data_IF_444177137728
#
_entry.id   IF_444177137728
#
_cell.length_a   1.000
_cell.length_b   1.000
_cell.length_c   1.000
_cell.angle_alpha   90.00
_cell.angle_beta   90.00
_cell.angle_gamma   90.00
#
_symmetry.space_group_name_H-M   'P 1'
#
loop_
_entity.id
_entity.type
_entity.pdbx_description
1 polymer ?
#
# COMPACT_ATOMS: atom_id res chain seq x y z
N UNK A 1 4.34 -1.70 11.00
CA UNK A 1 5.07 -1.70 11.88
C UNK A 1 4.82 -0.49 12.99
N UNK A 2 4.99 0.94 12.58
CA UNK A 2 4.98 1.70 13.87
C UNK A 2 3.89 2.03 14.70
N UNK A 3 2.88 1.88 14.25
CA UNK A 3 1.20 2.07 14.82
C UNK A 3 0.87 0.84 15.70
N UNK A 4 1.43 -0.78 15.23
CA UNK A 4 1.08 -1.84 15.75
C UNK A 4 2.22 -1.61 17.25
N UNK A 5 3.10 -1.08 17.53
CA UNK A 5 4.29 -1.01 18.10
C UNK A 5 3.60 0.10 19.43
N UNK A 6 3.50 1.43 18.79
CA UNK A 6 2.67 2.45 19.68
C UNK A 6 1.57 2.09 20.13
N UNK A 7 0.56 0.97 20.27
CA UNK A 7 -0.76 1.33 20.16
C UNK A 7 -1.06 -0.38 20.70
N UNK A 8 -0.53 -0.96 20.60
CA UNK A 8 -0.19 -2.70 21.08
C UNK A 8 -1.45 -3.47 20.24
N UNK A 9 -2.34 -2.53 18.75
CA UNK A 9 -3.10 -3.43 18.43
C UNK A 9 -2.65 -3.81 17.17
N UNK A 10 -3.11 -4.44 16.02
CA UNK A 10 -3.00 -5.33 14.97
C UNK A 10 -3.68 -4.06 13.91
N UNK A 11 -2.79 -3.57 13.20
CA UNK A 11 -3.14 -2.85 11.62
C UNK A 11 -3.07 -3.60 10.47
N UNK A 12 -3.89 -3.47 9.48
CA UNK A 12 -4.00 -4.23 8.36
C UNK A 12 -3.28 -3.27 7.36
N UNK A 13 -3.32 -3.73 5.78
CA UNK A 13 -3.50 -2.71 4.80
C UNK A 13 -4.30 -3.49 3.84
N UNK A 14 -5.56 -3.03 3.71
CA UNK A 14 -6.47 -3.59 2.66
C UNK A 14 -7.16 -2.59 1.56
N UNK A 15 -7.22 -3.97 0.67
CA UNK A 15 -7.99 -2.81 -0.65
C UNK A 15 -9.42 -2.95 -0.83
N UNK A 16 -9.68 -1.74 -0.07
CA UNK A 16 -11.01 -1.44 0.03
C UNK A 16 -11.58 -1.90 -1.06
N UNK A 17 -12.86 -2.26 -1.23
CA UNK A 17 -13.64 -2.83 -2.50
C UNK A 17 -14.88 -1.66 -2.97
N UNK A 18 -14.90 -0.50 -2.22
CA UNK A 18 -15.01 1.12 -2.02
C UNK A 18 -16.38 1.25 -3.16
N UNK A 19 -16.94 0.02 -2.88
CA UNK A 19 -18.48 0.11 -4.73
C UNK A 19 -19.49 1.36 -4.81
N UNK A 20 -19.32 1.73 -3.47
CA UNK A 20 -20.19 3.46 -3.71
C UNK A 20 -19.20 4.81 -3.37
N UNK A 21 -17.85 4.56 -2.38
CA UNK A 21 -17.35 5.61 -1.76
C UNK A 21 -16.47 5.84 -3.22
N UNK A 22 -15.95 4.55 -4.19
CA UNK A 22 -15.21 5.29 -5.14
C UNK A 22 -15.58 6.33 -6.32
N UNK A 23 -17.18 6.48 -6.41
CA UNK A 23 -17.88 7.08 -6.95
C UNK A 23 -18.03 8.35 -6.49
N UNK A 24 -18.81 7.80 -4.83
CA UNK A 24 -18.73 9.47 -4.06
C UNK A 24 -17.59 10.54 -3.69
N UNK A 25 -16.37 9.85 -3.51
CA UNK A 25 -15.32 10.81 -3.25
C UNK A 25 -15.13 11.85 -4.87
N UNK A 26 -14.50 10.54 -5.85
CA UNK A 26 -14.59 11.67 -7.10
C UNK A 26 -15.83 12.61 -7.58
N UNK A 27 -17.16 12.33 -7.39
CA UNK A 27 -17.83 13.36 -7.78
C UNK A 27 -17.86 14.13 -6.35
N UNK A 28 -17.32 14.30 -4.91
CA UNK A 28 -17.01 15.34 -4.05
C UNK A 28 -16.11 16.03 -4.61
N UNK A 29 -15.16 15.50 -5.54
CA UNK A 29 -13.56 16.19 -5.85
C UNK A 29 -13.28 16.76 -6.50
N UNK A 30 -14.40 16.28 -8.10
CA UNK A 30 -14.40 17.07 -9.02
C UNK A 30 -15.30 18.56 -8.65
N UNK A 31 -16.32 18.79 -7.68
CA UNK A 31 -16.90 19.89 -7.26
C UNK A 31 -15.82 21.04 -6.63
N UNK A 32 -14.96 20.45 -5.84
CA UNK A 32 -14.34 21.21 -5.18
C UNK A 32 -12.92 21.51 -5.31
N UNK A 33 -12.32 20.73 -6.82
CA UNK A 33 -11.06 20.38 -7.54
C UNK A 33 -11.86 20.47 -8.90
N UNK A 34 -11.83 21.24 -9.95
CA UNK A 34 -12.17 21.10 -11.43
C UNK A 34 -11.56 20.74 -11.90
N UNK A 35 -10.02 20.75 -12.01
CA UNK A 35 -9.39 20.32 -12.68
C UNK A 35 -8.44 18.94 -12.11
N UNK A 36 -9.32 17.97 -11.44
CA UNK A 36 -9.09 16.91 -10.91
C UNK A 36 -9.01 16.15 -11.88
N UNK A 37 -8.40 14.45 -11.71
CA UNK A 37 -8.15 14.03 -12.90
C UNK A 37 -9.04 12.66 -11.62
N UNK A 38 -9.71 12.26 -12.85
CA UNK A 38 -10.56 10.90 -12.34
C UNK A 38 -10.48 9.74 -13.09
N UNK A 39 -10.91 8.67 -12.62
CA UNK A 39 -10.65 7.32 -13.88
C UNK A 39 -11.44 7.76 -15.03
N UNK A 40 -13.29 8.22 -15.06
CA UNK A 40 -13.89 9.04 -15.95
C UNK A 40 -13.38 9.92 -16.89
N UNK A 41 -13.02 10.08 -18.07
CA UNK A 41 -13.16 11.38 -18.89
C UNK A 41 -14.61 12.12 -18.69
N UNK A 42 -15.57 11.05 -18.87
CA UNK A 42 -16.97 11.21 -18.77
C UNK A 42 -17.79 11.99 -17.88
N UNK A 43 -19.11 12.42 -17.84
CA UNK A 43 -19.71 13.38 -17.12
C UNK A 43 -19.87 12.65 -15.81
N UNK A 44 -19.76 11.50 -15.64
CA UNK A 44 -20.21 10.46 -14.27
C UNK A 44 -18.34 10.25 -13.61
N UNK A 45 -17.52 10.76 -13.01
CA UNK A 45 -16.70 10.69 -12.56
C UNK A 45 -16.79 9.18 -11.46
N UNK A 46 -15.31 8.49 -11.66
CA UNK A 46 -15.12 7.48 -10.27
C UNK A 46 -13.89 7.45 -10.51
N UNK A 47 -13.15 6.63 -9.25
CA UNK A 47 -11.93 6.51 -8.95
C UNK A 47 -11.78 4.43 -9.42
N UNK A 48 -10.52 4.36 -9.57
CA UNK A 48 -10.43 2.43 -9.66
C UNK A 48 -10.43 2.37 -8.24
N UNK A 49 -10.81 1.57 -8.09
CA UNK A 49 -10.75 0.78 -6.99
C UNK A 49 -9.22 0.45 -6.14
N UNK A 50 -8.83 0.89 -5.08
CA UNK A 50 -7.98 0.34 -4.19
C UNK A 50 -6.31 0.83 -5.28
N UNK A 51 -5.63 0.07 -5.73
CA UNK A 51 -4.66 -0.15 -6.46
C UNK A 51 -4.54 -1.10 -7.85
N UNK A 52 -6.17 -1.44 -8.29
CA UNK A 52 -6.34 -1.86 -9.64
C UNK A 52 -5.98 -0.99 -10.76
N UNK A 53 -5.43 -1.82 -11.93
CA UNK A 53 -5.33 -0.97 -13.23
C UNK A 53 -6.40 -0.11 -13.71
N UNK A 54 -6.63 0.92 -14.24
CA UNK A 54 -7.42 1.69 -14.78
C UNK A 54 -8.44 0.59 -16.15
N UNK A 55 -9.51 0.32 -15.78
CA UNK A 55 -10.75 -1.02 -16.45
C UNK A 55 -10.42 -0.80 -17.93
N UNK A 56 -10.21 -0.55 -18.68
CA UNK A 56 -9.75 -0.04 -20.08
C UNK A 56 -8.37 0.03 -20.58
N UNK A 57 -7.42 -0.19 -19.38
CA UNK A 57 -5.56 -0.51 -19.91
C UNK A 57 -5.61 -1.53 -20.57
N UNK A 58 -5.84 -2.38 -20.81
CA UNK A 58 -5.31 -3.67 -21.63
C UNK A 58 -6.46 -4.83 -21.42
N UNK A 59 -6.41 -5.99 -22.58
CA UNK A 59 -7.53 -6.30 -22.95
C UNK A 59 -6.54 -7.90 -23.01
N UNK A 60 -5.11 -7.80 -22.54
CA UNK A 60 -4.11 -9.10 -22.08
C UNK A 60 -3.93 -9.16 -20.38
N UNK A 61 -4.71 -10.28 -20.28
CA UNK A 61 -4.67 -11.03 -18.70
C UNK A 61 -3.68 -10.94 -18.31
N UNK A 62 -2.26 -11.64 -18.83
CA UNK A 62 -1.50 -11.63 -18.46
C UNK A 62 -0.30 -10.42 -17.89
N UNK A 63 -0.50 -8.88 -18.87
CA UNK A 63 0.12 -8.05 -19.00
C UNK A 63 -0.56 -7.57 -17.81
N UNK A 64 -2.09 -7.60 -17.63
CA UNK A 64 -2.51 -6.69 -16.45
C UNK A 64 -1.48 -7.14 -14.85
N UNK A 65 -1.63 -8.79 -14.57
CA UNK A 65 -1.05 -9.84 -13.95
C UNK A 65 0.37 -9.47 -13.71
N UNK A 66 1.30 -9.31 -14.79
CA UNK A 66 2.08 -8.82 -14.21
C UNK A 66 2.68 -7.48 -13.77
N UNK A 67 1.45 -6.32 -14.10
CA UNK A 67 1.74 -4.80 -13.38
C UNK A 67 1.32 -5.05 -12.01
N UNK A 68 0.42 -6.12 -11.86
CA UNK A 68 -0.37 -5.96 -10.39
C UNK A 68 0.02 -7.00 -9.51
N UNK A 69 0.88 -7.89 -9.44
CA UNK A 69 1.41 -9.08 -8.42
C UNK A 69 2.19 -8.01 -7.73
N UNK A 70 2.90 -7.36 -7.94
CA UNK A 70 3.51 -7.11 -6.68
C UNK A 70 2.75 -6.08 -5.81
N UNK A 71 2.02 -5.12 -6.47
CA UNK A 71 1.18 -4.14 -5.83
C UNK A 71 -0.27 -4.97 -4.59
N UNK A 72 -0.50 -5.95 -5.42
CA UNK A 72 -1.49 -7.06 -4.95
C UNK A 72 -0.87 -7.43 -3.61
N UNK A 73 0.56 -8.01 -3.58
CA UNK A 73 1.10 -9.01 -2.49
C UNK A 73 1.70 -7.83 -1.32
N UNK A 74 1.64 -6.85 -1.40
CA UNK A 74 2.20 -5.71 -0.67
C UNK A 74 0.31 -5.75 0.49
N UNK A 75 -0.56 -6.03 0.01
CA UNK A 75 -1.37 -5.52 0.89
C UNK A 75 -1.66 -6.80 2.12
N UNK A 76 -1.83 -6.66 3.31
CA UNK A 76 -1.62 -7.80 3.99
C UNK A 76 -2.58 -8.17 5.20
N UNK A 77 -3.90 -7.68 4.20
CA UNK A 77 -5.40 -8.03 4.22
C UNK A 77 -6.23 -8.75 3.38
N UNK A 78 -7.48 -7.86 3.03
CA UNK A 78 -8.16 -8.38 1.85
C UNK A 78 -7.27 -7.36 0.46
N UNK A 79 -7.12 -8.28 -0.56
CA UNK A 79 -6.93 -8.03 -1.94
C UNK A 79 -7.32 -9.00 -2.99
N UNK A 80 -7.84 -8.59 -4.35
CA UNK A 80 -8.55 -9.33 -5.21
C UNK A 80 -7.63 -8.83 -6.45
N UNK A 81 -7.42 -9.61 -7.34
CA UNK A 81 -6.95 -9.35 -8.73
C UNK A 81 -8.85 -10.37 -9.17
N UNK A 82 -9.59 -9.31 -10.15
CA UNK A 82 -10.54 -10.10 -11.02
C UNK A 82 -9.95 -9.66 -12.40
N UNK A 83 -10.14 -11.01 -12.66
CA UNK A 83 -10.02 -11.46 -14.40
C UNK A 83 -11.46 -11.71 -14.99
N UNK A 84 -11.73 -10.24 -15.57
CA UNK A 84 -12.98 -10.07 -16.15
C UNK A 84 -13.35 -10.28 -17.43
N UNK A 85 -13.88 -12.08 -17.45
CA UNK A 85 -13.81 -12.79 -19.07
C UNK A 85 -15.00 -12.65 -20.15
N UNK A 86 -15.43 -11.22 -20.02
CA UNK A 86 -16.29 -11.33 -20.88
C UNK A 86 -17.92 -12.04 -21.03
N UNK A 87 -17.50 -13.92 -21.56
CA UNK A 87 -18.03 -14.54 -21.36
C UNK A 87 -17.61 -16.20 -20.81
N UNK A 88 -18.55 -17.12 -20.08
CA UNK A 88 -17.86 -18.31 -19.44
C UNK A 88 -16.78 -18.55 -20.36
N UNK A 89 -15.51 -19.39 -19.81
CA UNK A 89 -14.50 -19.94 -20.63
C UNK A 89 -15.12 -21.47 -21.22
N UNK A 90 -14.82 -22.10 -22.40
CA UNK A 90 -14.97 -22.61 -23.95
C UNK A 90 -15.13 -24.36 -22.44
N UNK A 91 -14.90 -24.80 -21.26
CA UNK A 91 -14.94 -25.69 -20.83
C UNK A 91 -13.99 -25.48 -19.30
N UNK A 92 -14.27 -26.35 -18.46
CA UNK A 92 -13.83 -26.76 -17.05
C UNK A 92 -11.84 -26.82 -17.89
N UNK A 93 -11.73 -27.09 -18.33
CA UNK A 93 -10.00 -27.05 -18.81
C UNK A 93 -9.41 -26.31 -18.62
N UNK A 94 -9.89 -25.76 -19.36
CA UNK A 94 -9.77 -24.27 -19.99
C UNK A 94 -9.24 -23.36 -19.07
N UNK A 95 -10.38 -23.38 -18.32
CA UNK A 95 -10.81 -22.79 -16.38
C UNK A 95 -9.30 -23.50 -15.58
N UNK A 96 -9.10 -24.45 -15.57
CA UNK A 96 -8.35 -25.11 -14.79
C UNK A 96 -6.55 -24.41 -15.41
N UNK A 97 -6.45 -24.62 -16.27
CA UNK A 97 -5.11 -24.24 -17.46
C UNK A 97 -5.07 -23.06 -17.10
N UNK A 98 -5.98 -22.15 -17.07
CA UNK A 98 -5.48 -20.89 -16.57
C UNK A 98 -5.39 -20.40 -15.12
N UNK A 99 -6.08 -21.19 -14.22
CA UNK A 99 -5.63 -21.04 -12.98
C UNK A 99 -4.60 -21.69 -12.45
N UNK A 100 -4.19 -22.59 -13.30
CA UNK A 100 -2.39 -22.99 -12.78
C UNK A 100 -1.49 -22.30 -13.48
N UNK A 101 -1.77 -21.92 -14.91
CA UNK A 101 -0.94 -20.96 -15.11
C UNK A 101 -0.51 -19.65 -14.22
N UNK A 102 -1.68 -18.86 -13.72
CA UNK A 102 -1.73 -17.89 -12.85
C UNK A 102 -1.08 -18.04 -11.09
N UNK A 103 -1.55 -18.96 -10.71
CA UNK A 103 -0.85 -19.52 -10.02
C UNK A 103 1.06 -20.12 -9.83
N UNK A 104 1.29 -20.66 -10.71
CA UNK A 104 2.48 -21.20 -11.30
C UNK A 104 3.41 -19.78 -11.59
N UNK A 105 2.82 -18.71 -11.93
CA UNK A 105 3.82 -18.14 -12.63
C UNK A 105 3.90 -16.45 -11.59
N UNK A 106 2.30 -16.36 -10.48
CA UNK A 106 2.56 -15.16 -10.21
C UNK A 106 2.45 -15.26 -8.36
N UNK A 107 2.31 -14.40 -7.60
CA UNK A 107 2.70 -14.99 -5.97
C UNK A 107 1.14 -13.73 -5.26
N UNK A 108 0.16 -13.65 -5.87
CA UNK A 108 -0.84 -12.24 -5.85
C UNK A 108 -1.52 -13.52 -4.79
N UNK A 109 -2.44 -12.80 -3.83
CA UNK A 109 -2.77 -13.89 -2.86
C UNK A 109 -4.24 -14.44 -2.86
N UNK A 110 -4.87 -13.86 -3.76
CA UNK A 110 -6.39 -14.37 -4.48
C UNK A 110 -6.77 -13.23 -5.80
N UNK A 111 -6.95 -14.19 -6.80
CA UNK A 111 -7.55 -13.77 -8.03
C UNK A 111 -8.86 -14.51 -8.04
N UNK A 112 -9.91 -13.77 -9.23
CA UNK A 112 -11.52 -14.67 -9.29
C UNK A 112 -11.53 -14.83 -11.02
N UNK A 113 -11.75 -15.59 -11.60
CA UNK A 113 -12.67 -15.48 -12.89
C UNK A 113 -14.00 -15.58 -13.07
N UNK A 114 -14.24 -14.17 -13.56
CA UNK A 114 -15.52 -13.33 -13.76
C UNK A 114 -16.00 -13.21 -14.96
N UNK A 115 -16.71 -14.20 -14.90
CA UNK A 115 -17.00 -14.78 -16.44
C UNK A 115 -18.57 -13.20 -16.65
N UNK A 116 -18.91 -12.67 -17.18
CA UNK A 116 -20.67 -12.26 -17.27
C UNK A 116 -21.17 -13.46 -17.66
N UNK A 117 -22.78 -12.87 -17.57
CA UNK A 117 -24.12 -13.74 -18.21
C UNK A 117 -25.00 -12.76 -17.84
N UNK A 118 -26.12 -13.81 -18.72
CA UNK A 118 -27.55 -13.40 -18.46
C UNK A 118 -28.74 -14.48 -18.03
N UNK A 119 -29.51 -14.03 -17.60
CA UNK A 119 -30.75 -14.50 -17.22
C UNK A 119 -31.70 -14.15 -17.83
N UNK A 120 -32.18 -14.71 -18.48
CA UNK A 120 -33.60 -14.98 -18.86
C UNK A 120 -34.93 -15.68 -18.03
N UNK A 121 -35.78 -15.09 -17.79
CA UNK A 121 -37.24 -15.55 -16.99
C UNK A 121 -37.73 -16.97 -17.29
N UNK A 122 -37.62 -17.17 -18.44
CA UNK A 122 -38.17 -17.99 -19.52
C UNK A 122 -37.12 -19.54 -19.52
N UNK A 123 -35.87 -19.03 -20.40
CA UNK A 123 -34.73 -19.64 -20.67
C UNK A 123 -33.64 -19.84 -19.73
N UNK A 124 -33.56 -19.04 -18.43
CA UNK A 124 -32.50 -19.50 -18.13
C UNK A 124 -31.07 -19.03 -18.64
N UNK A 125 -30.09 -19.46 -18.21
CA UNK A 125 -28.55 -19.32 -18.65
C UNK A 125 -28.27 -18.41 -19.98
N UNK A 126 -28.28 -17.43 -19.84
CA UNK A 126 -27.38 -17.02 -21.16
C UNK A 126 -25.79 -16.83 -21.29
N UNK A 127 -24.84 -17.50 -21.98
CA UNK A 127 -23.67 -17.08 -22.30
C UNK A 127 -23.62 -15.62 -22.68
N UNK A 128 -22.64 -15.15 -21.97
CA UNK A 128 -22.25 -13.97 -22.13
C UNK A 128 -23.37 -12.45 -21.89
N UNK A 129 -22.65 -11.42 -22.23
CA UNK A 129 -23.81 -9.64 -21.92
C UNK A 129 -24.75 -9.99 -23.01
N UNK A 130 -26.33 -10.65 -22.72
CA UNK A 130 -27.18 -10.06 -23.53
C UNK A 130 -28.54 -9.69 -23.07
N UNK A 131 -28.97 -8.77 -23.03
CA UNK A 131 -29.99 -7.67 -23.05
C UNK A 131 -31.41 -7.75 -23.26
N UNK A 132 -31.23 -8.84 -24.32
CA UNK A 132 -32.42 -9.50 -24.95
C UNK A 132 -32.29 -10.86 -25.11
N UNK A 133 -33.14 -11.41 -24.49
CA UNK A 133 -33.08 -13.42 -24.81
C UNK A 133 -33.14 -13.49 -25.93
N UNK A 134 -32.14 -14.42 -26.82
CA UNK A 134 -32.22 -15.31 -28.13
C UNK A 134 -33.41 -15.97 -28.55
N UNK A 135 -33.94 -16.61 -27.48
CA UNK A 135 -34.82 -17.39 -27.74
C UNK A 135 -36.22 -17.04 -27.64
N UNK A 136 -36.61 -16.06 -26.67
CA UNK A 136 -38.03 -15.20 -26.86
C UNK A 136 -38.16 -13.87 -27.06
N UNK A 137 -36.88 -12.62 -27.12
CA UNK A 137 -36.84 -11.52 -27.79
C UNK A 137 -37.17 -10.59 -26.63
N UNK A 138 -37.70 -11.31 -25.07
CA UNK A 138 -38.01 -11.01 -23.84
C UNK A 138 -36.57 -9.92 -23.20
N UNK A 139 -37.11 -8.86 -22.24
CA UNK A 139 -35.52 -8.57 -21.27
C UNK A 139 -35.05 -9.55 -20.47
N UNK A 140 -33.55 -9.76 -20.76
CA UNK A 140 -32.91 -10.55 -19.89
C UNK A 140 -32.15 -9.84 -18.90
N UNK A 141 -31.67 -10.53 -17.76
CA UNK A 141 -30.39 -9.51 -16.73
C UNK A 141 -29.44 -10.31 -16.94
N UNK A 142 -28.57 -9.01 -17.00
CA UNK A 142 -26.99 -9.32 -17.61
C UNK A 142 -26.30 -9.15 -15.63
N UNK A 143 -25.66 -9.84 -15.11
CA UNK A 143 -25.08 -10.08 -14.03
C UNK A 143 -23.21 -10.49 -14.38
N UNK A 144 -23.00 -9.11 -13.73
CA UNK A 144 -21.31 -9.53 -13.69
C UNK A 144 -21.01 -9.17 -11.86
N UNK A 145 -19.44 -9.38 -11.96
CA UNK A 145 -19.10 -9.34 -10.75
C UNK A 145 -18.88 -7.68 -10.60
N UNK A 146 -19.13 -6.59 -9.27
CA UNK A 146 -19.35 -5.58 -8.96
C UNK A 146 -18.03 -5.01 -8.77
N UNK A 147 -17.82 -5.69 -7.42
CA UNK A 147 -16.18 -5.51 -6.49
C UNK A 147 -15.97 -6.93 -5.71
N UNK A 148 -16.90 -7.53 -5.93
CA UNK A 148 -16.84 -8.91 -4.62
C UNK A 148 -17.75 -9.70 -4.84
N UNK A 149 -18.84 -9.90 -5.47
CA UNK A 149 -20.07 -10.61 -5.49
C UNK A 149 -20.86 -10.03 -6.69
N UNK A 150 -21.64 -11.28 -7.28
CA UNK A 150 -22.84 -10.91 -8.68
C UNK A 150 -23.77 -10.32 -8.32
N UNK A 151 -23.51 -9.30 -9.35
CA UNK A 151 -24.91 -8.43 -9.10
C UNK A 151 -25.39 -7.86 -9.99
N UNK A 152 -26.97 -8.06 -11.09
CA UNK A 152 -27.59 -7.23 -11.96
C UNK A 152 -26.62 -5.95 -12.02
N UNK A 153 -26.29 -5.75 -13.47
CA UNK A 153 -25.39 -4.72 -13.83
C UNK A 153 -26.84 -3.34 -14.00
N UNK A 154 -28.12 -3.57 -14.08
CA UNK A 154 -29.23 -2.54 -14.20
C UNK A 154 -29.28 -1.81 -12.49
N UNK A 155 -28.84 -2.68 -11.73
CA UNK A 155 -28.90 -2.18 -9.98
C UNK A 155 -27.65 -1.59 -9.71
N UNK A 156 -26.64 -1.00 -10.40
CA UNK A 156 -25.45 -0.52 -9.78
C UNK A 156 -25.28 0.84 -9.81
N UNK A 157 -24.61 1.25 -8.93
CA UNK A 157 -24.40 2.66 -8.92
C UNK A 157 -23.94 3.62 -10.25
N UNK A 158 -24.49 4.93 -10.49
CA UNK A 158 -23.92 5.43 -11.95
C UNK A 158 -22.64 5.23 -11.66
N UNK A 159 -21.66 5.66 -11.06
CA UNK A 159 -20.20 5.49 -11.32
C UNK A 159 -19.52 4.00 -11.52
N UNK A 160 -20.25 2.81 -10.66
CA UNK A 160 -19.97 1.53 -10.96
C UNK A 160 -20.52 1.21 -12.64
N UNK A 161 -21.91 1.83 -12.75
CA UNK A 161 -22.26 1.54 -14.08
C UNK A 161 -21.42 2.17 -15.18
N UNK A 162 -20.28 3.77 -15.04
CA UNK A 162 -19.82 4.27 -16.04
C UNK A 162 -18.45 3.13 -15.97
N UNK A 163 -18.22 2.93 -14.68
CA UNK A 163 -16.99 1.65 -14.48
C UNK A 163 -17.09 0.43 -15.65
N UNK A 164 -18.13 0.00 -15.50
CA UNK A 164 -18.91 -1.68 -16.19
C UNK A 164 -18.78 -0.48 -17.82
N UNK A 165 -19.20 0.34 -18.23
CA UNK A 165 -18.98 0.73 -19.83
C UNK A 165 -17.80 1.23 -20.45
N UNK A 166 -17.14 1.46 -19.40
CA UNK A 166 -15.77 1.83 -19.99
C UNK A 166 -14.42 0.12 -19.91
N UNK A 167 -15.00 -0.92 -18.92
CA UNK A 167 -14.15 -2.10 -18.76
C UNK A 167 -13.99 -3.04 -20.06
N UNK A 168 -12.82 -3.11 -20.53
CA UNK A 168 -12.47 -4.00 -21.03
C UNK A 168 -12.04 -5.45 -20.63
N UNK A 169 -12.82 -6.24 -21.00
CA UNK A 169 -12.72 -7.72 -20.60
C UNK A 169 -11.28 -8.27 -21.50
N UNK A 170 -10.67 -8.96 -20.61
CA UNK A 170 -9.54 -9.21 -20.89
C UNK A 170 -10.10 -11.23 -21.69
N UNK A 171 -9.19 -10.89 -22.96
CA UNK A 171 -9.29 -11.58 -23.91
C UNK A 171 -8.24 -13.27 -23.87
N UNK A 172 -8.69 -14.47 -23.53
CA UNK A 172 -7.79 -15.45 -22.96
C UNK A 172 -7.60 -15.81 -24.53
N UNK A 173 -7.94 -16.27 -25.39
CA UNK A 173 -6.94 -16.48 -26.30
C UNK A 173 -6.16 -15.63 -27.26
N UNK A 174 -6.17 -14.63 -26.89
CA UNK A 174 -5.04 -13.18 -27.81
C UNK A 174 -3.78 -13.34 -26.21
N UNK A 175 -4.23 -13.22 -24.66
CA UNK A 175 -3.27 -13.33 -23.82
C UNK A 175 -1.89 -14.05 -23.68
N UNK A 176 -1.02 -13.28 -23.73
CA UNK A 176 0.25 -13.87 -23.83
C UNK A 176 1.38 -13.54 -22.64
N UNK A 177 1.20 -14.87 -21.63
CA UNK A 177 2.27 -14.92 -20.60
C UNK A 177 4.10 -14.99 -21.40
N UNK A 178 4.43 -13.89 -20.46
CA UNK A 178 5.92 -13.42 -21.59
C UNK A 178 7.24 -14.18 -20.19
N UNK A 179 6.99 -15.25 -19.34
CA UNK A 179 7.93 -15.40 -18.37
C UNK A 179 7.34 -16.36 -17.89
N UNK A 180 8.42 -17.39 -16.92
CA UNK A 180 8.16 -18.69 -16.29
C UNK A 180 8.50 -18.60 -14.83
N UNK A 181 7.51 -19.05 -14.00
CA UNK A 181 8.16 -18.37 -12.96
C UNK A 181 7.58 -17.45 -12.15
N UNK A 182 7.57 -16.69 -10.85
CA UNK A 182 7.23 -15.70 -10.27
C UNK A 182 8.70 -14.89 -10.87
N UNK A 183 8.21 -13.83 -11.11
CA UNK A 183 9.24 -12.49 -10.93
C UNK A 183 9.42 -12.65 -9.93
N UNK A 184 10.81 -12.37 -9.37
CA UNK A 184 11.25 -11.87 -8.13
C UNK A 184 10.88 -10.50 -8.04
N UNK A 185 10.42 -10.40 -7.00
CA UNK A 185 10.00 -8.74 -6.70
C UNK A 185 11.28 -7.89 -7.00
N UNK A 186 11.47 -6.81 -7.36
CA UNK A 186 11.87 -6.08 -7.97
C UNK A 186 11.42 -5.24 -6.19
N UNK A 187 12.71 -5.43 -5.54
CA UNK A 187 12.91 -4.45 -4.40
C UNK A 187 12.69 -2.96 -5.01
N UNK A 188 11.41 -3.00 -4.55
CA UNK A 188 10.72 -1.76 -4.71
C UNK A 188 11.99 -0.89 -3.55
N UNK A 189 12.68 0.16 -3.79
CA UNK A 189 14.04 0.81 -3.31
C UNK A 189 12.87 1.84 -2.57
N UNK A 190 12.55 1.38 -1.64
CA UNK A 190 12.00 2.37 -0.31
C UNK A 190 12.65 3.44 -0.93
N UNK A 191 11.15 4.58 -0.93
CA UNK A 191 11.73 5.85 -1.79
C UNK A 191 13.47 6.65 -1.20
N UNK A 192 14.23 6.52 -1.86
CA UNK A 192 15.24 6.54 -1.47
C UNK A 192 15.42 7.45 0.08
N UNK A 193 15.64 7.03 1.11
CA UNK A 193 15.30 7.46 2.34
C UNK A 193 16.75 9.04 1.92
N UNK A 194 16.23 10.41 1.84
CA UNK A 194 17.11 10.97 1.51
C UNK A 194 18.23 11.08 2.24
N UNK A 195 19.45 10.89 2.09
CA UNK A 195 20.63 10.36 2.15
C UNK A 195 20.69 11.51 3.35
N UNK A 196 20.89 10.64 4.52
CA UNK A 196 21.06 11.28 6.16
C UNK A 196 22.00 11.64 6.11
N UNK A 197 21.96 13.50 5.76
CA UNK A 197 23.04 14.46 6.26
C UNK A 197 22.85 13.95 8.31
N UNK A 198 24.46 13.87 8.22
CA UNK A 198 24.48 13.51 10.00
C UNK A 198 23.99 14.53 10.78
N UNK A 199 23.33 13.97 11.57
CA UNK A 199 22.18 14.70 12.66
C UNK A 199 23.30 15.48 13.88
N UNK A 200 24.56 14.95 13.87
CA UNK A 200 25.41 15.96 14.23
C UNK A 200 26.82 15.69 13.90
N UNK A 201 27.70 16.60 14.35
CA UNK A 201 29.01 16.83 13.74
C UNK A 201 29.44 15.86 14.89
N UNK A 202 30.58 15.13 14.31
CA UNK A 202 31.90 14.63 15.42
C UNK A 202 32.39 15.74 16.61
N UNK A 203 32.07 15.13 17.38
CA UNK A 203 32.12 15.52 19.00
C UNK A 203 31.59 14.83 19.80
N UNK A 204 31.61 15.90 21.28
CA UNK A 204 30.98 15.28 22.54
C UNK A 204 29.79 16.26 23.16
N UNK A 205 28.71 15.27 23.14
CA UNK A 205 27.60 15.79 23.38
C UNK A 205 27.23 15.63 24.69
N UNK A 206 26.50 16.41 25.75
CA UNK A 206 26.00 16.42 26.91
C UNK A 206 24.88 16.40 27.14
N UNK A 207 23.59 15.33 26.81
CA UNK A 207 22.26 15.66 26.50
C UNK A 207 21.90 15.66 28.00
N UNK A 208 21.34 16.78 28.16
CA UNK A 208 20.58 17.14 30.01
C UNK A 208 18.91 17.81 29.94
N UNK A 209 18.69 17.47 31.06
CA UNK A 209 17.61 18.80 31.42
C UNK A 209 17.72 19.68 32.33
N UNK A 210 16.87 20.66 32.15
CA UNK A 210 16.95 21.91 33.33
C UNK A 210 16.75 21.58 35.08
N UNK A 211 16.06 20.58 34.66
CA UNK A 211 15.34 20.21 36.04
C UNK A 211 16.39 19.18 36.85
N UNK A 212 16.85 18.57 36.08
CA UNK A 212 17.84 17.32 36.90
C UNK A 212 19.05 17.49 37.60
N UNK A 213 18.88 16.80 38.48
CA UNK A 213 20.07 17.15 39.88
C UNK A 213 21.25 16.35 39.61
N UNK A 214 21.78 15.00 38.46
CA UNK A 214 22.20 14.18 38.12
C UNK A 214 23.00 14.77 37.22
N UNK A 215 22.80 16.21 36.45
CA UNK A 215 23.04 16.47 35.15
C UNK A 215 24.49 17.94 35.32
N UNK A 216 23.96 18.51 36.75
CA UNK A 216 25.01 19.51 37.65
C UNK A 216 26.14 18.48 37.58
N UNK A 217 26.03 17.80 38.20
CA UNK A 217 27.17 16.30 38.58
C UNK A 217 27.97 15.78 37.27
N UNK A 218 27.10 15.34 36.66
CA UNK A 218 27.66 15.15 35.15
C UNK A 218 28.60 16.32 34.55
N UNK A 219 28.23 17.39 34.39
CA UNK A 219 28.75 18.99 33.99
C UNK A 219 30.06 19.46 34.61
N UNK A 220 29.46 18.63 35.69
CA UNK A 220 31.30 19.26 37.09
C UNK A 220 32.04 18.05 37.15
N UNK A 221 31.78 16.92 36.86
CA UNK A 221 32.71 15.45 36.18
C UNK A 221 33.27 16.22 34.74
N UNK A 222 32.54 16.25 33.73
CA UNK A 222 33.36 16.63 32.65
C UNK A 222 34.17 18.32 32.57
N UNK A 223 33.34 19.02 33.18
CA UNK A 223 34.53 20.00 33.28
C UNK A 223 35.89 20.29 33.94
N UNK A 224 35.83 18.99 34.95
CA UNK A 224 37.40 18.58 35.60
C UNK A 224 38.30 17.32 34.21
N UNK A 225 37.84 17.27 33.28
CA UNK A 225 37.78 16.53 32.45
C UNK A 225 38.50 18.01 31.15
N UNK A 226 39.96 17.31 30.63
CA UNK A 226 40.38 17.90 29.25
C UNK A 226 40.00 17.70 28.37
N UNK A 227 38.26 17.00 28.41
CA UNK A 227 37.41 16.98 27.24
C UNK A 227 36.37 17.80 26.75
N UNK A 228 36.67 18.25 25.59
CA UNK A 228 35.93 19.16 25.04
C UNK A 228 34.33 18.71 24.81
N UNK A 229 33.31 19.65 25.36
CA UNK A 229 31.97 18.90 24.97
C UNK A 229 30.88 20.31 24.83
N UNK A 230 29.50 19.72 23.95
CA UNK A 230 28.70 20.40 23.76
C UNK A 230 27.58 19.92 24.95
N UNK A 231 26.68 21.47 25.07
CA UNK A 231 25.93 20.77 26.06
C UNK A 231 24.57 21.00 25.80
N UNK A 232 23.40 20.00 25.47
CA UNK A 232 22.05 20.31 24.80
C UNK A 232 21.17 20.14 25.44
N UNK A 233 20.00 21.00 25.98
CA UNK A 233 18.95 21.08 26.97
C UNK A 233 17.98 20.23 26.12
N UNK A 234 16.98 19.09 26.94
CA UNK A 234 15.71 18.20 25.95
C UNK A 234 14.63 19.19 26.02
N UNK A 235 14.63 20.29 26.74
CA UNK A 235 13.19 20.93 26.25
C UNK A 235 13.48 22.04 25.07
N UNK A 236 14.68 22.20 25.03
CA UNK A 236 15.22 23.43 23.89
C UNK A 236 15.87 22.44 22.56
N UNK A 237 15.71 20.97 22.16
CA UNK A 237 16.45 20.24 21.21
C UNK A 237 15.21 18.67 21.41
N UNK A 238 13.74 19.35 21.46
CA UNK A 238 13.05 17.76 21.52
C UNK A 238 12.97 16.81 20.25
N UNK A 239 13.48 17.64 18.52
CA UNK A 239 13.13 16.93 17.69
C UNK A 239 14.76 16.05 17.86
N UNK A 240 15.73 16.37 18.58
CA UNK A 240 17.02 15.72 18.25
C UNK A 240 17.00 14.49 19.36
N UNK A 241 16.73 14.95 20.31
CA UNK A 241 16.66 13.59 21.46
C UNK A 241 15.79 12.43 21.02
N UNK A 242 14.72 12.78 20.52
CA UNK A 242 14.14 11.55 19.56
C UNK A 242 14.66 11.18 18.56
N UNK A 243 15.49 11.68 17.63
CA UNK A 243 15.91 11.01 16.32
C UNK A 243 17.32 10.00 16.63
N UNK A 244 17.52 10.46 18.00
CA UNK A 244 18.80 9.72 18.91
C UNK A 244 18.18 8.86 20.16
N UNK A 245 16.81 8.84 19.59
CA UNK A 245 15.91 7.97 21.29
C UNK A 245 16.75 7.99 22.41
N UNK A 246 16.57 9.02 23.16
CA UNK A 246 17.28 9.76 24.18
C UNK A 246 16.51 9.58 25.67
N UNK A 247 15.97 8.29 26.07
CA UNK A 247 15.18 8.36 26.85
C UNK A 247 15.36 8.95 28.79
N UNK A 248 16.78 9.50 29.22
CA UNK A 248 16.81 10.04 30.03
C UNK A 248 18.18 10.85 30.04
N UNK A 249 18.21 11.44 31.34
CA UNK A 249 19.04 12.25 30.93
C UNK A 249 19.91 12.15 32.39
N UNK A 250 21.51 12.56 32.74
CA UNK A 250 22.33 12.80 31.88
C UNK A 250 22.71 11.86 30.71
N UNK A 251 22.47 11.99 29.50
CA UNK A 251 23.35 10.94 28.77
C UNK A 251 24.63 11.79 27.72
N UNK A 252 25.77 11.52 27.49
CA UNK A 252 27.06 11.38 26.98
C UNK A 252 26.69 10.88 25.68
N UNK A 253 27.08 11.29 24.25
CA UNK A 253 27.11 10.92 23.03
C UNK A 253 28.14 11.84 22.89
N UNK A 254 29.20 10.31 21.96
CA UNK A 254 30.95 11.25 21.19
C UNK A 254 30.46 10.75 19.86
N UNK A 255 30.29 11.22 18.69
CA UNK A 255 29.96 11.28 17.58
C UNK A 255 31.18 11.47 17.02
N UNK A 256 32.19 10.07 15.98
CA UNK A 256 33.12 10.04 15.50
C UNK A 256 33.21 9.28 13.89
N UNK A 257 33.78 9.87 12.95
CA UNK A 257 33.24 9.27 11.72
C UNK A 257 31.93 8.73 11.18
N UNK A 258 30.54 9.72 11.60
CA UNK A 258 29.66 8.92 11.66
C UNK A 258 28.97 8.07 12.60
N UNK A 259 30.01 7.56 13.78
CA UNK A 259 29.22 6.53 14.66
C UNK A 259 28.98 7.15 15.85
N UNK A 260 27.45 6.91 16.26
CA UNK A 260 27.59 7.44 17.77
C UNK A 260 27.64 6.67 18.65
N UNK A 261 28.13 6.61 19.77
CA UNK A 261 28.22 6.31 21.36
C UNK A 261 27.60 6.67 22.04
N UNK A 262 26.69 6.10 22.94
CA UNK A 262 26.16 6.77 23.55
C UNK A 262 26.15 5.97 25.57
N UNK A 263 26.29 6.66 26.35
CA UNK A 263 26.77 6.76 27.41
C UNK A 263 25.84 7.38 28.82
N UNK A 264 24.38 6.34 28.87
CA UNK A 264 23.29 6.37 29.42
C UNK A 264 23.65 6.80 30.91
N UNK A 265 23.25 7.95 31.80
CA UNK A 265 23.09 8.15 32.68
C UNK A 265 24.78 8.15 33.36
N UNK A 266 24.74 8.89 34.79
CA UNK A 266 25.84 9.12 35.75
C UNK A 266 26.69 8.02 35.61
N UNK A 267 26.84 6.93 35.80
CA UNK A 267 27.61 5.44 35.74
C UNK A 267 28.40 5.54 34.88
N UNK A 268 27.46 6.02 33.82
CA UNK A 268 28.35 5.13 32.80
C UNK A 268 29.01 6.51 31.99
N UNK A 269 28.73 8.28 31.78
CA UNK A 269 29.55 8.96 31.88
C UNK A 269 30.75 9.31 32.70
N UNK A 270 30.53 8.52 33.98
CA UNK A 270 31.94 8.26 34.80
C UNK A 270 32.68 7.61 33.86
N UNK A 271 32.39 6.01 33.77
CA UNK A 271 33.23 5.02 32.78
C UNK A 271 33.86 5.41 31.75
N UNK A 272 33.09 6.46 31.18
CA UNK A 272 33.66 7.21 29.87
C UNK A 272 35.27 7.93 30.52
N UNK A 273 34.47 8.85 31.21
CA UNK A 273 35.34 9.91 31.51
C UNK A 273 36.88 9.15 32.28
N UNK A 274 36.87 8.08 32.58
CA UNK A 274 38.00 7.07 33.15
C UNK A 274 39.06 6.43 31.97
N UNK A 275 37.91 6.07 30.55
CA UNK A 275 38.31 5.45 29.71
C UNK A 275 39.25 6.94 28.90
N UNK A 276 38.79 8.14 28.34
CA UNK A 276 38.92 8.84 27.88
C UNK A 276 39.67 10.32 28.86
N UNK A 277 40.27 10.18 29.85
CA UNK A 277 41.08 11.64 31.05
C UNK A 277 42.04 10.63 30.92
#
# INVERSE_FOLDING_TARGET
SDYQEMYGDLYNLEATPAESTAYRLAKHDRKRYPDIICASEGETPYYTNSSHLPVGYTADVFTALDVQDELQTLYTSGTVFHAFLGERLPDWKAAATLVRKIAENYRLPYYSLSPTYSVCREHGYLAGEQFTCPHCGKEAEVYSRITGYYRPVKNWNAGKSQEYKERKVYDISSSVLTHCGPKEAVAVEAAPVAEEKPLLADGVYLFASKTCPKCKVAESLLGKSDIAYEKLFAEDNVPLFEALKIKQAPTLVKVSGGEIAKFVGLPEVKAFLQANG
#
